data_IF_666649203833
#
_entry.id   IF_666649203833
#
_cell.length_a   1.000
_cell.length_b   1.000
_cell.length_c   1.000
_cell.angle_alpha   90.00
_cell.angle_beta   90.00
_cell.angle_gamma   90.00
#
_symmetry.space_group_name_H-M   'P 1'
#
loop_
_entity.id
_entity.type
_entity.pdbx_description
1 polymer ?
#
# COMPACT_ATOMS: atom_id res chain seq x y z
N UNK A 1 -1.83 34.40 -19.45
CA UNK A 1 -0.57 33.83 -18.68
C UNK A 1 -1.26 32.51 -18.14
N UNK A 2 -0.32 31.41 -18.67
CA UNK A 2 -0.56 30.02 -17.99
C UNK A 2 -0.91 29.79 -16.54
N UNK A 3 -2.20 28.69 -16.82
CA UNK A 3 -1.79 28.51 -14.95
C UNK A 3 -1.07 27.13 -15.04
N UNK A 4 -0.03 26.56 -14.30
CA UNK A 4 0.41 26.11 -13.64
C UNK A 4 -0.34 24.80 -12.97
N UNK A 5 -0.71 24.07 -13.87
CA UNK A 5 -1.21 22.39 -13.21
C UNK A 5 -0.25 22.15 -12.03
N UNK A 6 -0.60 21.71 -10.79
CA UNK A 6 0.25 21.47 -9.94
C UNK A 6 0.75 19.48 -10.11
N UNK A 7 1.93 19.49 -10.49
CA UNK A 7 2.25 17.89 -10.56
C UNK A 7 1.63 16.79 -9.94
N UNK A 8 0.65 16.17 -10.66
CA UNK A 8 -0.56 15.05 -10.01
C UNK A 8 0.61 14.46 -9.84
N UNK A 9 0.54 14.22 -8.25
CA UNK A 9 1.48 13.33 -7.46
C UNK A 9 0.67 11.77 -7.89
N UNK A 10 1.87 11.37 -8.32
CA UNK A 10 1.96 9.81 -9.19
C UNK A 10 1.15 8.84 -7.65
N UNK A 11 0.64 9.06 -7.06
CA UNK A 11 0.10 8.50 -5.25
C UNK A 11 -0.79 9.10 -4.81
N UNK A 12 -1.81 8.30 -4.69
CA UNK A 12 -2.98 8.80 -3.42
C UNK A 12 -2.26 9.30 -2.41
N UNK A 13 -3.16 10.09 -1.63
CA UNK A 13 -2.78 10.83 -0.32
C UNK A 13 -2.39 9.49 0.59
N UNK A 14 -3.30 8.60 0.40
CA UNK A 14 -2.99 6.86 1.62
C UNK A 14 -1.62 6.78 0.99
N UNK A 15 -1.53 6.65 -0.28
CA UNK A 15 -0.59 5.59 -0.93
C UNK A 15 1.12 6.34 -0.08
N UNK A 16 1.14 7.75 -0.18
CA UNK A 16 2.18 8.89 0.45
C UNK A 16 2.53 8.45 1.72
N UNK A 17 1.21 8.44 2.32
CA UNK A 17 1.87 7.98 3.86
C UNK A 17 1.87 6.58 3.81
N UNK A 18 1.90 5.91 3.68
CA UNK A 18 2.31 4.55 3.55
C UNK A 18 3.40 4.51 2.74
N UNK A 19 4.24 4.81 1.92
CA UNK A 19 5.31 4.92 1.45
C UNK A 19 6.44 5.65 2.12
N UNK A 20 5.88 7.13 2.71
CA UNK A 20 6.79 7.28 3.94
C UNK A 20 7.32 6.71 4.83
N UNK A 21 6.02 5.93 5.86
CA UNK A 21 6.21 5.49 6.81
C UNK A 21 7.01 3.82 6.78
N UNK A 22 6.82 3.50 5.10
CA UNK A 22 7.58 2.39 4.44
C UNK A 22 8.99 2.43 4.13
N UNK A 23 9.28 3.71 4.38
CA UNK A 23 10.54 4.43 4.05
C UNK A 23 11.55 4.41 5.34
N UNK A 24 10.94 4.68 6.32
CA UNK A 24 11.69 4.18 7.47
C UNK A 24 12.04 2.77 8.10
N UNK A 25 11.04 1.94 7.15
CA UNK A 25 10.86 0.41 7.76
C UNK A 25 11.24 -0.66 6.46
N UNK A 26 12.55 -0.11 5.53
CA UNK A 26 12.40 -0.60 4.05
C UNK A 26 12.37 -2.74 4.09
N UNK A 27 13.02 -3.05 4.91
CA UNK A 27 13.41 -4.71 5.50
C UNK A 27 12.07 -5.44 5.76
N UNK A 28 11.46 -4.43 6.43
CA UNK A 28 10.12 -5.37 7.73
C UNK A 28 9.22 -4.91 6.51
N UNK A 29 7.72 -6.07 7.23
CA UNK A 29 6.64 -5.91 6.31
C UNK A 29 6.40 -4.49 7.40
N UNK A 30 5.34 -4.07 7.00
CA UNK A 30 4.59 -2.98 7.41
C UNK A 30 2.86 -3.08 7.04
N UNK A 31 2.34 -3.43 9.06
CA UNK A 31 0.88 -4.02 8.68
C UNK A 31 0.37 -2.65 8.95
N UNK A 32 -0.75 -2.17 7.50
CA UNK A 32 -0.92 -0.31 8.17
C UNK A 32 -2.39 -0.66 8.20
N UNK A 33 -3.30 0.29 9.09
CA UNK A 33 -4.24 0.03 9.88
C UNK A 33 -5.14 0.89 8.68
N UNK A 34 -5.88 -0.06 8.37
CA UNK A 34 -7.05 0.53 7.06
C UNK A 34 -8.38 0.07 8.37
N UNK A 35 -8.72 0.71 8.54
CA UNK A 35 -10.45 0.66 9.43
C UNK A 35 -9.89 -0.50 10.27
N UNK A 36 -11.16 -1.40 10.18
CA UNK A 36 -10.82 -2.92 10.47
C UNK A 36 -9.73 -4.45 10.26
N UNK A 37 -9.28 -3.68 9.06
CA UNK A 37 -7.72 -4.30 8.89
C UNK A 37 -6.47 -3.68 9.03
N UNK A 38 -5.59 -4.99 9.08
CA UNK A 38 -4.52 -4.59 8.42
C UNK A 38 -3.80 -4.72 7.28
N UNK A 39 -3.65 -3.67 6.31
CA UNK A 39 -3.33 -4.10 4.82
C UNK A 39 -1.81 -4.03 4.71
N UNK A 40 -1.06 -4.47 3.46
CA UNK A 40 -0.03 -4.76 3.44
C UNK A 40 0.22 -4.36 1.58
N UNK A 41 1.13 -4.14 1.38
CA UNK A 41 1.01 -2.95 -0.09
C UNK A 41 2.42 -3.82 -0.82
N UNK A 42 2.68 -3.67 -2.16
CA UNK A 42 3.68 -3.94 -3.21
C UNK A 42 3.87 -5.26 -2.75
N UNK A 43 5.53 -5.72 -2.54
CA UNK A 43 6.27 -6.86 -2.09
C UNK A 43 6.04 -7.24 -0.41
N UNK A 44 5.50 -6.25 0.35
CA UNK A 44 5.19 -6.80 1.71
C UNK A 44 3.74 -7.72 1.24
N UNK A 45 2.57 -7.28 0.46
CA UNK A 45 1.60 -8.07 0.32
C UNK A 45 1.79 -9.39 -0.70
N UNK A 46 2.71 -9.34 -1.55
CA UNK A 46 3.21 -10.48 -2.03
C UNK A 46 3.99 -11.90 -0.99
N UNK A 47 4.98 -11.28 -0.14
CA UNK A 47 5.41 -12.24 1.02
C UNK A 47 4.40 -12.42 2.18
N UNK A 48 3.71 -11.79 2.34
CA UNK A 48 2.62 -11.96 3.85
C UNK A 48 1.78 -12.87 2.86
N UNK A 49 1.00 -12.90 1.93
CA UNK A 49 0.15 -13.57 1.38
C UNK A 49 0.99 -14.90 1.29
N UNK A 50 2.01 -15.39 1.14
CA UNK A 50 2.99 -16.70 0.93
C UNK A 50 2.87 -17.16 2.19
N UNK A 51 3.67 -16.11 2.75
CA UNK A 51 3.96 -16.35 4.76
C UNK A 51 3.02 -16.75 5.67
N UNK A 52 1.98 -16.24 5.48
CA UNK A 52 0.38 -15.97 6.38
C UNK A 52 -0.56 -16.80 5.48
N UNK A 53 -0.35 -17.45 4.29
CA UNK A 53 -1.42 -18.38 3.30
C UNK A 53 -2.78 -17.21 3.88
N UNK A 54 -2.70 -16.20 3.15
CA UNK A 54 -3.55 -15.10 3.35
C UNK A 54 -3.86 -14.62 1.65
N UNK A 55 -4.98 -14.51 1.32
CA UNK A 55 -5.40 -14.04 -0.70
C UNK A 55 -4.61 -12.81 -0.42
N UNK A 56 -3.57 -12.82 -1.86
CA UNK A 56 -2.95 -11.82 -2.89
C UNK A 56 -4.44 -11.51 -3.63
N UNK A 57 -4.63 -10.10 -3.65
CA UNK A 57 -5.36 -9.64 -4.44
C UNK A 57 -4.88 -7.99 -4.86
N UNK A 58 -5.58 -7.22 -5.21
CA UNK A 58 -5.17 -5.71 -5.68
C UNK A 58 -6.02 -4.55 -5.39
N UNK A 59 -5.41 -3.39 -5.36
CA UNK A 59 -6.08 -2.09 -4.76
C UNK A 59 -6.04 -1.31 -5.61
N UNK A 60 -7.06 -0.10 -6.36
CA UNK A 60 -7.00 0.71 -7.70
C UNK A 60 -5.69 0.64 -8.47
N UNK A 61 -5.05 1.74 -8.78
CA UNK A 61 -4.10 2.28 -9.56
C UNK A 61 -2.81 2.90 -8.95
N UNK A 62 -1.96 3.11 -9.24
CA UNK A 62 -1.30 3.96 -8.36
C UNK A 62 0.33 4.14 -9.62
N UNK A 63 0.25 5.54 -9.71
CA UNK A 63 1.47 5.67 -10.95
C UNK A 63 1.02 4.65 -12.27
N UNK A 64 -0.04 4.16 -12.82
CA UNK A 64 -0.74 3.43 -13.84
C UNK A 64 -0.68 2.13 -13.87
N UNK A 65 -0.47 1.77 -12.85
CA UNK A 65 -0.01 0.47 -12.27
C UNK A 65 -1.11 -0.28 -10.70
N UNK A 66 -1.70 -1.34 -11.16
CA UNK A 66 -2.41 -1.77 -9.87
C UNK A 66 -1.70 -2.57 -8.28
N UNK A 67 -2.19 -2.14 -7.52
CA UNK A 67 -1.09 -2.33 -6.49
C UNK A 67 -1.58 -3.74 -5.62
N UNK A 68 -0.46 -4.39 -5.67
CA UNK A 68 -0.61 -5.72 -5.06
C UNK A 68 -1.04 -5.48 -3.32
N UNK A 69 -1.96 -6.55 -3.09
CA UNK A 69 -2.47 -6.06 -1.41
C UNK A 69 -2.80 -6.86 -1.02
N UNK A 70 -2.39 -7.55 0.09
CA UNK A 70 -2.68 -8.45 1.31
C UNK A 70 -3.61 -8.04 2.37
N UNK A 71 -4.33 -8.21 3.20
CA UNK A 71 -4.54 -7.87 4.69
C UNK A 71 -5.64 -8.86 5.37
N UNK A 72 -5.41 -8.33 6.88
CA UNK A 72 -6.00 -9.55 8.03
C UNK A 72 -6.85 -8.77 8.78
N UNK A 73 -7.78 -9.15 9.55
CA UNK A 73 -8.93 -8.40 9.89
C UNK A 73 -8.15 -7.93 11.54
N UNK A 74 -8.60 -6.81 12.29
CA UNK A 74 -7.43 -6.53 13.16
C UNK A 74 -7.63 -7.62 14.51
N UNK A 75 -8.84 -7.72 14.54
CA UNK A 75 -8.80 -9.14 15.89
C UNK A 75 -8.82 -10.66 15.78
N UNK A 76 -7.93 -11.18 14.66
CA UNK A 76 -7.48 -12.20 14.26
C UNK A 76 -5.76 -11.85 15.02
#
# INVERSE_FOLDING_TARGET
MSSLASPKTAHTPLMQQYLRIKAEHPERLLFFRMGDFYELFYDDAQRAAQLLDITLTARGESAGAPIPMAGLPYHA
#
